data_IF_375777454838
#
_entry.id   IF_375777454838
#
_cell.length_a   1.000
_cell.length_b   1.000
_cell.length_c   1.000
_cell.angle_alpha   90.00
_cell.angle_beta   90.00
_cell.angle_gamma   90.00
#
_symmetry.space_group_name_H-M   'P 1'
#
loop_
_entity.id
_entity.type
_entity.pdbx_description
1 polymer ?
#
# COMPACT_ATOMS: atom_id res chain seq x y z
N UNK A 1 -16.32 14.72 -24.23
CA UNK A 1 -16.28 16.05 -24.89
C UNK A 1 -15.90 17.10 -23.46
N UNK A 2 -14.72 17.29 -23.79
CA UNK A 2 -14.71 18.28 -22.64
C UNK A 2 -15.15 19.69 -21.98
N UNK A 3 -15.65 20.94 -20.51
CA UNK A 3 -16.21 21.36 -20.68
C UNK A 3 -15.69 22.96 -21.15
N UNK A 4 -14.18 22.54 -22.01
CA UNK A 4 -13.73 23.66 -22.29
C UNK A 4 -14.04 24.89 -21.80
N UNK A 5 -13.52 24.79 -20.10
CA UNK A 5 -13.59 25.56 -19.10
C UNK A 5 -12.06 27.16 -19.18
N UNK A 6 -11.25 26.06 -19.23
CA UNK A 6 -9.76 26.06 -18.81
C UNK A 6 -8.92 26.06 -20.16
N UNK A 7 -8.36 26.69 -20.75
CA UNK A 7 -7.23 26.31 -21.55
C UNK A 7 -6.23 25.67 -20.98
N UNK A 8 -5.55 24.63 -21.54
CA UNK A 8 -4.28 23.90 -21.30
C UNK A 8 -4.53 22.25 -21.73
N UNK A 9 -3.80 22.11 -21.35
CA UNK A 9 -3.45 20.12 -21.91
C UNK A 9 -3.47 19.24 -20.73
N UNK A 10 -3.84 18.55 -20.20
CA UNK A 10 -3.51 17.65 -19.26
C UNK A 10 -2.55 16.47 -19.59
N UNK A 11 -1.11 16.87 -18.86
CA UNK A 11 -0.11 15.74 -18.81
C UNK A 11 0.27 14.72 -18.23
N UNK A 12 0.95 14.06 -18.66
CA UNK A 12 1.44 12.60 -17.50
C UNK A 12 2.70 13.18 -17.03
N UNK A 13 2.67 12.66 -15.74
CA UNK A 13 4.15 12.97 -14.85
C UNK A 13 5.57 12.16 -15.97
N UNK A 14 6.10 12.84 -16.07
CA UNK A 14 7.89 12.38 -15.98
C UNK A 14 8.30 12.40 -15.08
N UNK A 15 8.65 11.40 -14.37
CA UNK A 15 9.79 11.28 -12.61
C UNK A 15 11.29 12.03 -13.09
N UNK A 16 11.17 12.81 -12.77
CA UNK A 16 12.17 13.44 -12.76
C UNK A 16 12.63 14.64 -11.79
N UNK A 17 13.25 14.20 -10.78
CA UNK A 17 13.41 15.44 -9.70
C UNK A 17 12.43 16.16 -8.16
N UNK A 18 12.77 15.68 -7.36
CA UNK A 18 12.06 16.56 -6.20
C UNK A 18 12.48 18.07 -5.89
N UNK A 19 11.47 18.95 -5.95
CA UNK A 19 11.24 20.23 -5.41
C UNK A 19 9.98 20.65 -5.22
N UNK A 20 9.64 22.06 -4.42
CA UNK A 20 8.84 22.19 -3.16
C UNK A 20 7.76 23.57 -4.01
N UNK A 21 6.04 22.76 -2.82
CA UNK A 21 5.61 24.11 -2.61
C UNK A 21 4.15 23.56 -2.79
N UNK A 22 3.35 23.94 -2.04
CA UNK A 22 1.59 24.14 -1.69
C UNK A 22 1.09 25.71 -1.43
N UNK A 23 0.82 26.41 -1.31
CA UNK A 23 0.22 27.66 -0.94
C UNK A 23 -1.27 28.07 -0.12
N UNK A 24 -1.95 26.66 -0.01
CA UNK A 24 -3.09 27.14 0.24
C UNK A 24 -3.43 25.96 1.71
N UNK A 25 -2.63 25.37 1.93
CA UNK A 25 -3.05 23.62 2.93
C UNK A 25 -2.30 24.01 4.36
N UNK A 26 -1.57 25.02 4.59
CA UNK A 26 -0.72 24.99 5.60
C UNK A 26 0.48 23.85 6.08
N UNK A 27 0.82 23.29 7.30
CA UNK A 27 1.45 22.20 6.79
C UNK A 27 1.21 20.80 6.97
N UNK A 28 0.07 20.78 6.46
CA UNK A 28 -0.91 19.88 6.71
C UNK A 28 -0.94 19.15 5.08
N UNK A 29 -1.29 18.01 5.18
CA UNK A 29 -1.09 16.87 4.26
C UNK A 29 -2.99 16.97 3.51
N UNK A 30 -2.71 16.27 2.12
CA UNK A 30 -3.86 16.23 1.28
C UNK A 30 -3.80 14.84 0.54
N UNK A 31 -4.47 14.15 -0.01
CA UNK A 31 -4.31 12.97 -0.68
C UNK A 31 -4.53 13.53 -2.19
N UNK A 32 -3.48 13.59 -2.84
CA UNK A 32 -3.35 12.84 -4.52
C UNK A 32 -3.53 11.86 -4.91
N UNK A 33 -4.17 11.23 -5.67
CA UNK A 33 -3.80 10.11 -6.55
C UNK A 33 -4.35 10.19 -7.78
N UNK A 34 -3.37 10.00 -8.91
CA UNK A 34 -3.14 10.42 -10.19
C UNK A 34 -1.78 10.30 -11.10
N UNK A 35 -1.86 9.50 -12.98
CA UNK A 35 -1.30 9.65 -13.07
C UNK A 35 -1.00 10.94 -13.84
N UNK A 36 -2.35 11.58 -14.01
CA UNK A 36 -2.50 12.62 -14.99
C UNK A 36 -2.54 14.08 -14.34
N UNK A 37 -2.39 15.23 -14.24
CA UNK A 37 -2.28 16.48 -13.99
C UNK A 37 -2.59 17.72 -15.03
N UNK A 38 -3.00 18.53 -14.64
CA UNK A 38 -2.89 20.05 -15.25
C UNK A 38 -1.63 20.72 -14.99
N UNK A 39 -0.97 21.24 -15.92
CA UNK A 39 0.25 22.04 -15.78
C UNK A 39 -0.16 23.05 -15.51
N UNK A 40 0.77 24.11 -14.43
CA UNK A 40 0.34 25.89 -14.53
C UNK A 40 0.73 26.25 -15.90
N UNK A 41 1.79 26.19 -16.43
CA UNK A 41 2.05 27.19 -17.75
C UNK A 41 2.24 25.93 -18.61
N UNK A 42 2.31 26.04 -20.19
CA UNK A 42 3.06 25.26 -21.09
C UNK A 42 3.72 25.99 -21.18
N UNK A 43 5.17 25.50 -21.57
CA UNK A 43 6.74 26.37 -21.77
C UNK A 43 6.38 26.70 -23.14
N UNK A 44 5.94 25.30 -24.19
CA UNK A 44 6.13 25.66 -25.59
C UNK A 44 4.65 26.17 -26.39
N UNK A 45 4.22 27.22 -24.98
CA UNK A 45 2.66 27.77 -25.80
C UNK A 45 2.75 29.24 -25.72
N UNK A 46 3.52 29.72 -25.06
CA UNK A 46 3.90 31.28 -24.66
C UNK A 46 3.02 31.92 -24.21
N UNK A 47 1.76 30.99 -23.88
CA UNK A 47 0.47 31.52 -23.23
C UNK A 47 0.18 31.40 -21.57
N UNK A 48 -0.26 32.74 -21.22
CA UNK A 48 -0.59 32.50 -19.55
C UNK A 48 -2.53 32.09 -19.53
N UNK A 49 -2.85 31.44 -20.45
CA UNK A 49 -4.35 31.57 -20.61
C UNK A 49 -5.05 30.82 -19.58
N UNK A 50 -4.55 30.13 -18.78
CA UNK A 50 -4.95 29.66 -17.54
C UNK A 50 -4.90 29.99 -16.27
N UNK A 51 -3.53 31.12 -16.37
CA UNK A 51 -3.21 31.95 -14.93
C UNK A 51 -4.50 32.79 -14.25
N UNK A 52 -5.12 32.97 -14.24
CA UNK A 52 -6.38 33.64 -13.91
C UNK A 52 -7.41 32.66 -13.13
N UNK A 53 -7.23 31.41 -13.70
CA UNK A 53 -7.95 30.34 -12.73
C UNK A 53 -6.78 29.46 -11.59
N UNK A 54 -5.81 29.86 -11.77
CA UNK A 54 -5.16 28.69 -10.74
C UNK A 54 -5.14 29.56 -9.28
N UNK A 55 -5.77 28.83 -8.47
CA UNK A 55 -5.54 28.95 -6.89
C UNK A 55 -4.59 28.68 -6.67
N UNK A 56 -3.06 27.62 -6.64
CA UNK A 56 -2.75 26.81 -5.97
C UNK A 56 -2.01 25.80 -6.88
N UNK A 57 -0.67 25.67 -6.72
CA UNK A 57 0.14 24.48 -7.29
C UNK A 57 0.24 23.46 -6.25
N UNK A 58 1.13 22.48 -6.92
CA UNK A 58 1.99 21.31 -5.85
C UNK A 58 2.78 20.83 -7.15
N UNK A 59 3.96 20.94 -6.03
CA UNK A 59 5.10 20.22 -7.37
C UNK A 59 5.46 18.53 -6.28
N UNK A 60 5.70 17.52 -7.84
CA UNK A 60 6.12 16.74 -7.89
C UNK A 60 6.83 16.16 -9.09
N UNK A 61 8.13 16.08 -9.12
CA UNK A 61 9.18 15.92 -9.73
C UNK A 61 8.81 17.39 -10.81
N UNK A 62 7.50 17.94 -11.30
CA UNK A 62 7.32 18.93 -11.70
C UNK A 62 6.23 19.52 -11.58
N UNK A 63 6.13 20.73 -11.57
CA UNK A 63 5.05 21.86 -10.94
C UNK A 63 3.26 21.58 -11.48
N UNK A 64 2.37 21.33 -10.72
CA UNK A 64 1.22 20.95 -11.38
C UNK A 64 0.42 21.52 -10.72
N UNK A 65 -1.03 21.75 -11.51
CA UNK A 65 -2.22 22.51 -10.83
C UNK A 65 -2.96 22.09 -9.89
N UNK A 66 -2.49 22.28 -8.40
CA UNK A 66 -3.51 21.61 -7.30
C UNK A 66 -5.01 22.01 -7.44
N UNK A 67 -4.93 23.22 -7.24
CA UNK A 67 -6.64 23.92 -7.18
C UNK A 67 -6.63 24.87 -8.50
N UNK A 68 -7.93 25.30 -8.42
CA UNK A 68 -8.75 26.38 -9.19
C UNK A 68 -9.57 27.12 -8.71
N UNK A 69 -9.67 28.59 -8.75
CA UNK A 69 -10.92 29.76 -8.51
C UNK A 69 -11.32 30.34 -9.74
N UNK A 70 -12.47 29.88 -10.07
CA UNK A 70 -12.81 31.41 -10.99
C UNK A 70 -14.15 31.74 -10.42
N UNK A 71 -14.80 32.92 -10.15
CA UNK A 71 -16.54 33.07 -9.98
C UNK A 71 -16.82 32.15 -8.78
N UNK A 72 -17.84 31.39 -9.44
CA UNK A 72 -18.16 30.22 -8.65
C UNK A 72 -18.07 28.84 -8.96
N UNK A 73 -17.00 28.76 -9.73
CA UNK A 73 -16.48 27.60 -10.10
C UNK A 73 -15.22 27.38 -9.55
N UNK A 74 -14.83 26.13 -9.08
CA UNK A 74 -13.82 25.76 -7.55
C UNK A 74 -13.68 24.15 -8.01
N UNK A 75 -12.33 23.89 -8.09
CA UNK A 75 -12.01 22.71 -8.41
C UNK A 75 -10.92 22.13 -7.99
N UNK A 76 -10.03 20.82 -7.37
CA UNK A 76 -9.58 20.34 -6.79
C UNK A 76 -8.95 18.86 -7.45
N UNK A 77 -7.68 18.98 -7.73
CA UNK A 77 -6.71 17.95 -8.28
C UNK A 77 -6.87 16.38 -7.31
N UNK A 78 -6.34 16.94 -6.02
CA UNK A 78 -6.58 16.14 -4.73
C UNK A 78 -7.84 15.95 -4.47
N UNK A 79 -8.02 14.66 -3.51
CA UNK A 79 -9.86 14.43 -2.82
C UNK A 79 -9.79 14.90 -1.57
N UNK A 80 -10.34 16.16 -1.09
CA UNK A 80 -10.86 16.51 0.11
C UNK A 80 -11.52 15.61 0.95
N UNK A 81 -12.65 14.86 0.30
CA UNK A 81 -13.04 13.43 1.04
C UNK A 81 -12.31 12.46 1.54
N UNK A 82 -10.87 12.45 0.87
CA UNK A 82 -9.96 11.44 1.92
C UNK A 82 -8.49 12.26 2.10
N UNK A 83 -8.71 13.22 2.57
CA UNK A 83 -7.67 14.02 2.99
C UNK A 83 -8.00 14.51 4.57
N UNK A 84 -8.91 13.47 5.15
CA UNK A 84 -8.95 13.77 6.89
C UNK A 84 -9.81 15.33 7.28
N UNK A 85 -9.89 15.29 8.27
CA UNK A 85 -9.76 16.73 8.74
C UNK A 85 -9.28 17.43 7.85
N UNK A 86 -8.10 17.90 7.06
CA UNK A 86 -7.79 18.88 6.21
C UNK A 86 -9.00 19.43 5.27
N UNK A 87 -9.29 18.10 4.59
CA UNK A 87 -10.07 17.86 3.21
C UNK A 87 -11.76 18.36 3.31
N UNK A 88 -12.11 17.66 5.06
CA UNK A 88 -13.33 18.13 5.17
C UNK A 88 -13.43 19.86 5.46
N UNK A 89 -12.31 20.25 5.91
CA UNK A 89 -12.22 21.98 6.29
C UNK A 89 -12.60 22.57 4.64
N UNK A 90 -11.54 21.69 3.90
CA UNK A 90 -11.69 22.45 2.62
C UNK A 90 -13.42 22.44 2.07
N UNK A 91 -14.10 21.54 1.67
CA UNK A 91 -15.42 21.11 1.77
C UNK A 91 -16.80 22.33 2.39
N UNK A 92 -16.25 22.36 4.10
CA UNK A 92 -16.48 23.33 4.61
C UNK A 92 -16.17 25.03 4.26
N UNK A 93 -15.69 24.86 3.31
CA UNK A 93 -15.02 26.21 3.25
C UNK A 93 -14.79 27.01 4.11
N UNK A 94 -13.77 26.24 5.12
CA UNK A 94 -13.47 27.42 5.80
C UNK A 94 -11.95 27.39 5.47
N UNK A 95 -11.48 29.06 5.98
CA UNK A 95 -10.07 29.46 5.81
C UNK A 95 -9.04 28.60 6.79
N UNK A 96 -8.30 28.09 5.62
CA UNK A 96 -7.00 27.44 6.07
C UNK A 96 -6.01 28.51 5.98
N UNK A 97 -4.97 28.41 7.37
CA UNK A 97 -4.11 29.26 7.65
C UNK A 97 -3.02 27.85 7.95
N UNK A 98 -1.86 28.13 7.05
CA UNK A 98 -1.05 27.71 7.73
C UNK A 98 0.74 28.08 6.79
N UNK A 99 1.89 27.57 6.91
CA UNK A 99 2.65 27.69 6.30
C UNK A 99 2.66 26.01 5.02
N UNK A 100 4.26 26.56 4.38
CA UNK A 100 4.48 25.68 3.14
C UNK A 100 4.71 24.79 3.65
N UNK A 101 4.02 23.40 3.10
CA UNK A 101 4.33 21.59 2.86
C UNK A 101 5.06 21.82 1.37
N UNK A 102 6.05 20.80 1.50
CA UNK A 102 7.35 20.73 0.51
C UNK A 102 7.62 19.47 -0.21
N UNK A 103 6.80 18.07 0.75
CA UNK A 103 7.24 17.02 -0.12
C UNK A 103 5.86 16.22 0.53
N UNK A 104 6.00 15.24 -0.39
CA UNK A 104 5.12 13.90 -0.71
C UNK A 104 5.12 13.24 1.23
N UNK A 105 4.70 12.75 1.78
CA UNK A 105 4.74 12.18 2.84
C UNK A 105 4.59 10.93 2.54
N UNK A 106 6.19 10.53 3.45
CA UNK A 106 6.12 8.45 3.57
C UNK A 106 4.75 7.88 4.61
N UNK A 107 4.05 7.72 3.69
CA UNK A 107 2.91 6.99 4.15
C UNK A 107 2.92 5.84 5.28
N UNK A 108 2.19 5.97 6.22
CA UNK A 108 2.10 4.90 7.34
C UNK A 108 0.38 4.17 7.02
N UNK A 109 0.96 3.03 6.49
CA UNK A 109 -0.69 2.07 6.19
C UNK A 109 -1.41 1.09 7.01
N UNK A 110 -2.43 1.40 7.60
CA UNK A 110 -3.19 0.26 9.10
C UNK A 110 -3.34 -0.94 7.59
N UNK A 111 -3.27 -2.51 8.32
CA UNK A 111 -4.03 -3.59 7.84
C UNK A 111 -4.54 -4.10 8.57
N UNK A 112 -5.98 -4.47 8.26
CA UNK A 112 -6.20 -5.39 9.05
C UNK A 112 -7.03 -6.64 8.40
N UNK A 113 -6.73 -7.67 8.82
CA UNK A 113 -7.34 -9.15 8.54
C UNK A 113 -8.89 -9.29 8.54
N UNK A 114 -9.39 -9.53 7.63
CA UNK A 114 -11.02 -9.63 8.06
C UNK A 114 -11.75 -11.03 7.51
N UNK A 115 -12.13 -12.04 9.13
CA UNK A 115 -12.04 -13.49 8.61
C UNK A 115 -13.91 -13.19 9.28
N UNK A 116 -14.49 -14.80 9.06
CA UNK A 116 -15.23 -15.42 9.67
C UNK A 116 -15.62 -15.98 10.75
N UNK A 117 -15.71 -15.75 12.22
CA UNK A 117 -15.44 -16.83 13.01
C UNK A 117 -16.47 -17.91 13.22
N UNK A 118 -16.87 -18.78 13.85
CA UNK A 118 -17.49 -20.42 14.09
C UNK A 118 -19.07 -19.75 13.81
N UNK A 119 -19.32 -18.63 14.54
CA UNK A 119 -20.49 -18.17 14.69
C UNK A 119 -21.29 -17.28 13.40
N UNK A 120 -20.49 -17.32 12.04
CA UNK A 120 -20.49 -16.18 11.05
C UNK A 120 -20.61 -14.93 10.94
N UNK A 121 -19.94 -14.07 12.13
CA UNK A 121 -19.58 -13.04 12.13
C UNK A 121 -18.65 -12.53 11.62
N UNK A 122 -18.40 -11.37 11.54
CA UNK A 122 -17.27 -10.90 10.47
C UNK A 122 -16.05 -10.03 11.62
N UNK A 123 -15.24 -10.72 11.89
CA UNK A 123 -13.93 -10.60 12.90
C UNK A 123 -12.43 -10.14 12.47
N UNK A 124 -11.54 -9.24 12.97
CA UNK A 124 -10.09 -9.01 13.42
C UNK A 124 -9.68 -9.61 13.78
N UNK A 125 -8.73 -11.15 12.92
CA UNK A 125 -7.83 -11.77 13.38
C UNK A 125 -6.45 -11.16 13.29
N UNK A 126 -5.52 -11.64 14.26
CA UNK A 126 -4.29 -11.15 14.25
C UNK A 126 -3.37 -11.60 12.46
N UNK A 127 -3.37 -11.48 12.09
CA UNK A 127 -1.87 -11.67 11.14
C UNK A 127 -0.53 -12.74 11.18
N UNK A 128 -1.42 -13.43 12.25
CA UNK A 128 0.02 -14.57 12.19
C UNK A 128 -0.48 -15.58 11.43
N UNK A 129 0.28 -16.34 10.45
CA UNK A 129 -0.04 -17.16 9.73
C UNK A 129 -1.02 -18.52 10.82
N UNK A 130 -2.51 -18.07 9.63
CA UNK A 130 -3.47 -19.10 9.94
C UNK A 130 -3.90 -19.78 11.56
N UNK A 131 -3.12 -19.39 12.49
CA UNK A 131 -3.31 -19.95 13.59
C UNK A 131 -4.12 -19.32 14.22
N UNK A 132 -5.00 -18.73 14.09
CA UNK A 132 -6.01 -17.61 14.65
C UNK A 132 -6.72 -17.84 15.81
N UNK A 133 -6.59 -19.14 15.95
CA UNK A 133 -7.39 -19.71 17.59
C UNK A 133 -6.68 -19.23 18.68
N UNK A 134 -7.44 -19.48 19.46
CA UNK A 134 -7.01 -19.21 21.03
C UNK A 134 -6.54 -20.78 21.60
N UNK A 135 -5.15 -20.70 22.09
CA UNK A 135 -5.11 -22.35 22.61
C UNK A 135 -5.75 -22.05 24.22
N UNK A 136 -6.82 -22.17 24.40
CA UNK A 136 -7.81 -22.24 24.81
C UNK A 136 -8.74 -23.76 24.90
N UNK A 137 -9.31 -24.41 25.78
CA UNK A 137 -9.65 -25.55 25.63
C UNK A 137 -10.88 -25.36 24.36
N UNK A 138 -11.69 -24.14 24.13
CA UNK A 138 -12.58 -24.07 23.48
C UNK A 138 -12.34 -23.95 21.99
N UNK A 139 -10.66 -23.34 21.58
CA UNK A 139 -10.28 -23.38 20.69
C UNK A 139 -11.16 -21.93 19.82
N UNK A 140 -11.35 -21.45 19.94
CA UNK A 140 -12.28 -20.20 20.11
C UNK A 140 -11.19 -18.64 18.85
N UNK A 141 -12.00 -18.37 17.32
CA UNK A 141 -11.26 -17.77 16.67
C UNK A 141 -10.74 -16.25 17.93
N UNK A 142 -9.53 -15.85 18.02
CA UNK A 142 -9.25 -14.52 18.42
C UNK A 142 -9.58 -13.34 17.55
N UNK A 143 -10.58 -13.02 18.23
CA UNK A 143 -11.63 -11.57 17.83
C UNK A 143 -10.67 -10.29 18.69
N UNK A 144 -10.06 -9.68 17.31
CA UNK A 144 -9.48 -8.31 18.01
C UNK A 144 -10.47 -7.09 17.77
N UNK A 145 -11.51 -7.34 17.20
CA UNK A 145 -12.92 -6.38 17.64
C UNK A 145 -13.19 -6.38 16.21
N UNK A 146 -14.34 -5.67 15.46
CA UNK A 146 -15.55 -5.46 14.48
C UNK A 146 -14.42 -4.50 13.63
N UNK A 147 -14.25 -4.94 12.16
CA UNK A 147 -13.50 -3.89 11.20
C UNK A 147 -13.69 -2.71 11.30
N UNK A 148 -15.16 -2.46 11.94
CA UNK A 148 -15.62 -0.86 11.49
C UNK A 148 -14.83 0.21 12.04
N UNK A 149 -15.28 -0.04 13.23
CA UNK A 149 -14.48 0.44 14.88
C UNK A 149 -13.00 0.27 15.06
N UNK A 150 -12.12 -0.38 14.36
CA UNK A 150 -11.08 -0.61 14.71
C UNK A 150 -10.64 0.59 12.96
N UNK A 151 -11.39 0.12 12.40
CA UNK A 151 -10.61 1.23 10.97
C UNK A 151 -10.98 2.96 11.37
N UNK A 152 -11.90 3.08 12.19
CA UNK A 152 -12.30 4.09 13.06
C UNK A 152 -10.97 4.64 13.50
N UNK A 153 -10.46 3.58 14.54
CA UNK A 153 -9.62 3.83 15.95
C UNK A 153 -8.26 4.09 14.94
N UNK A 154 -7.95 3.45 13.88
CA UNK A 154 -6.79 3.61 13.12
C UNK A 154 -6.48 4.56 12.13
N UNK A 155 -7.92 5.40 11.83
CA UNK A 155 -7.90 6.83 11.17
C UNK A 155 -7.81 7.77 12.01
N UNK A 156 -8.81 7.37 13.34
CA UNK A 156 -8.44 8.85 14.50
C UNK A 156 -6.86 8.73 14.99
N UNK A 157 -6.32 7.40 15.16
CA UNK A 157 -4.63 7.60 15.62
C UNK A 157 -3.80 8.19 14.55
N UNK A 158 -4.61 8.09 13.34
CA UNK A 158 -3.65 9.04 12.37
C UNK A 158 -2.97 7.96 11.18
N UNK A 159 -3.90 7.05 10.64
CA UNK A 159 -3.58 6.21 9.68
C UNK A 159 -3.47 6.94 8.40
N UNK A 160 -2.53 6.96 7.66
CA UNK A 160 -2.55 7.52 6.10
C UNK A 160 -3.65 7.07 5.13
N UNK A 161 -3.98 5.45 5.34
CA UNK A 161 -4.35 4.83 4.37
C UNK A 161 -5.09 3.17 5.36
N UNK A 162 -6.29 2.66 5.18
CA UNK A 162 -6.68 1.53 5.84
C UNK A 162 -6.66 0.59 5.02
N UNK A 163 -6.30 -0.48 5.05
CA UNK A 163 -6.27 -2.07 3.62
C UNK A 163 -7.02 -2.92 4.68
N UNK A 164 -7.82 -3.56 3.67
CA UNK A 164 -8.95 -4.77 4.12
C UNK A 164 -8.40 -5.84 3.88
N UNK A 165 -7.84 -7.31 4.08
CA UNK A 165 -7.50 -8.39 3.63
C UNK A 165 -8.97 -9.11 3.91
N UNK A 166 -9.31 -9.05 3.21
CA UNK A 166 -10.87 -9.94 2.95
C UNK A 166 -10.34 -11.45 2.66
N UNK A 167 -10.15 -12.11 3.82
CA UNK A 167 -10.25 -13.73 3.81
C UNK A 167 -11.47 -14.43 4.39
N UNK A 168 -12.69 -13.70 3.58
CA UNK A 168 -13.70 -14.45 4.30
C UNK A 168 -14.04 -15.42 2.69
N UNK A 169 -14.63 -16.41 3.46
CA UNK A 169 -14.96 -17.84 2.60
C UNK A 169 -16.57 -17.27 1.54
N UNK A 170 -17.04 -16.28 1.40
CA UNK A 170 -18.58 -16.21 1.16
C UNK A 170 -17.97 -16.33 -0.37
N UNK A 171 -17.71 -16.83 -0.79
CA UNK A 171 -17.65 -17.32 -2.89
C UNK A 171 -19.15 -17.54 -3.30
N UNK A 172 -19.77 -18.03 -2.52
CA UNK A 172 -20.95 -18.64 -2.74
C UNK A 172 -22.15 -17.56 -2.96
N UNK A 173 -22.05 -16.63 -2.27
CA UNK A 173 -22.78 -15.53 -2.01
C UNK A 173 -23.89 -14.57 -3.54
N UNK A 174 -24.33 -13.55 -3.89
CA UNK A 174 -24.66 -12.90 -5.03
C UNK A 174 -23.66 -12.01 -4.51
N UNK A 175 -22.79 -11.42 -5.14
CA UNK A 175 -21.79 -10.37 -4.90
C UNK A 175 -22.30 -9.41 -4.43
N UNK A 176 -23.60 -8.75 -4.76
CA UNK A 176 -24.27 -7.68 -3.79
C UNK A 176 -24.27 -8.05 -2.19
N UNK A 177 -24.43 -9.01 -2.03
CA UNK A 177 -24.34 -9.60 -0.43
C UNK A 177 -23.20 -9.62 0.38
N UNK A 178 -22.15 -9.89 -0.51
CA UNK A 178 -21.23 -9.93 0.05
C UNK A 178 -20.93 -8.95 1.24
N UNK A 179 -20.97 -9.59 2.64
CA UNK A 179 -20.42 -9.03 3.99
C UNK A 179 -19.78 -7.80 4.26
N UNK A 180 -18.05 -8.56 3.33
CA UNK A 180 -17.30 -7.09 2.84
C UNK A 180 -17.50 -5.35 2.28
N UNK A 181 -18.67 -5.70 1.82
CA UNK A 181 -19.44 -4.52 0.82
C UNK A 181 -19.98 -3.65 1.98
N UNK A 182 -20.50 -4.41 3.17
CA UNK A 182 -21.14 -3.43 4.56
C UNK A 182 -20.30 -2.92 4.93
N UNK A 183 -18.86 -3.70 5.11
CA UNK A 183 -18.07 -3.30 6.15
C UNK A 183 -17.11 -2.23 5.89
N UNK A 184 -17.17 -1.91 4.14
CA UNK A 184 -16.74 -0.67 3.76
C UNK A 184 -17.58 0.58 3.52
N UNK A 185 -19.12 0.08 3.85
CA UNK A 185 -20.20 1.26 3.96
C UNK A 185 -19.96 1.80 5.24
N UNK A 186 -20.08 1.31 5.82
CA UNK A 186 -19.89 1.44 7.62
C UNK A 186 -18.84 2.37 7.93
N UNK A 187 -17.60 2.11 7.15
CA UNK A 187 -16.48 2.13 7.38
C UNK A 187 -16.23 4.14 7.16
N UNK A 188 -16.84 3.93 5.45
CA UNK A 188 -16.83 5.43 5.14
C UNK A 188 -18.11 6.73 5.77
N UNK A 189 -18.57 5.87 7.12
CA UNK A 189 -19.40 6.70 7.64
C UNK A 189 -18.46 7.69 8.77
N UNK A 190 -17.11 7.42 8.83
CA UNK A 190 -16.29 8.02 9.88
C UNK A 190 -14.76 7.56 9.62
N UNK A 191 -14.35 7.32 8.30
CA UNK A 191 -12.93 6.87 7.94
C UNK A 191 -12.92 8.06 6.87
N UNK A 192 -12.32 9.22 6.54
CA UNK A 192 -11.88 10.05 5.36
C UNK A 192 -10.25 9.84 5.18
N UNK A 193 -9.90 8.71 4.93
CA UNK A 193 -8.51 8.78 4.03
C UNK A 193 -9.18 7.31 3.59
N UNK A 194 -8.14 6.99 2.50
CA UNK A 194 -7.94 6.26 1.95
C UNK A 194 -8.27 4.35 2.34
N UNK A 195 -9.42 3.77 1.41
CA UNK A 195 -9.64 2.50 1.58
C UNK A 195 -8.90 1.49 0.60
N UNK A 196 -8.23 0.35 1.04
CA UNK A 196 -7.87 -0.67 0.54
C UNK A 196 -8.16 -1.83 0.45
N UNK A 197 -9.06 -2.30 -0.50
CA UNK A 197 -9.82 -4.08 0.05
C UNK A 197 -8.47 -5.32 -0.73
N UNK A 198 -8.46 -6.16 -0.53
CA UNK A 198 -7.29 -6.84 -1.16
C UNK A 198 -8.71 -8.55 -0.76
N UNK A 199 -8.50 -9.49 -1.52
CA UNK A 199 -9.16 -10.68 -1.17
C UNK A 199 -10.40 -11.10 -2.35
N UNK A 200 -10.31 -11.73 -2.89
CA UNK A 200 -11.77 -12.22 -3.76
C UNK A 200 -11.92 -11.30 -4.84
N UNK A 201 -10.34 -10.11 -5.34
CA UNK A 201 -10.74 -9.51 -6.66
C UNK A 201 -10.54 -10.70 -7.31
N UNK A 202 -11.24 -11.31 -8.44
CA UNK A 202 -11.42 -12.34 -9.60
C UNK A 202 -12.81 -12.86 -10.54
N UNK A 203 -12.94 -12.87 -11.23
CA UNK A 203 -13.78 -13.40 -11.89
C UNK A 203 -13.96 -15.22 -11.18
N UNK A 204 -15.57 -14.69 -10.60
CA UNK A 204 -16.47 -16.16 -10.04
C UNK A 204 -17.85 -16.16 -10.31
N UNK A 205 -18.53 -17.26 -10.03
CA UNK A 205 -20.14 -17.90 -10.46
C UNK A 205 -20.38 -17.79 -9.12
N UNK A 206 -21.69 -17.24 -8.53
CA UNK A 206 -21.86 -17.50 -7.23
C UNK A 206 -23.12 -18.70 -7.43
N UNK A 207 -23.89 -18.74 -6.33
CA UNK A 207 -24.45 -20.40 -6.19
C UNK A 207 -26.10 -19.62 -7.27
N UNK A 208 -26.50 -18.76 -7.64
CA UNK A 208 -27.23 -18.79 -8.57
C UNK A 208 -26.76 -18.99 -10.18
N UNK A 209 -25.31 -19.55 -10.21
CA UNK A 209 -24.94 -19.76 -11.52
C UNK A 209 -24.84 -18.23 -12.49
N UNK A 210 -24.86 -17.08 -11.11
CA UNK A 210 -24.33 -16.10 -12.31
C UNK A 210 -22.97 -15.71 -12.43
N UNK A 211 -22.29 -15.41 -13.50
CA UNK A 211 -20.89 -14.98 -13.71
C UNK A 211 -20.64 -13.70 -13.08
N UNK A 212 -20.31 -13.55 -12.69
CA UNK A 212 -19.24 -11.88 -12.59
C UNK A 212 -17.65 -12.20 -12.66
N UNK A 213 -17.56 -10.52 -13.51
CA UNK A 213 -15.48 -10.35 -14.25
C UNK A 213 -15.62 -9.76 -12.79
N UNK A 214 -13.80 -9.91 -12.84
CA UNK A 214 -12.83 -8.99 -11.90
C UNK A 214 -13.29 -7.63 -11.91
N UNK A 215 -13.85 -6.99 -12.69
CA UNK A 215 -14.17 -5.60 -13.32
C UNK A 215 -15.45 -5.57 -12.63
N UNK A 216 -16.39 -6.30 -12.74
CA UNK A 216 -17.82 -6.23 -11.71
C UNK A 216 -17.34 -6.12 -10.22
N UNK A 217 -16.20 -7.10 -10.03
CA UNK A 217 -16.41 -7.22 -8.83
C UNK A 217 -15.82 -5.62 -8.22
N UNK A 218 -14.74 -5.22 -9.00
CA UNK A 218 -13.90 -4.17 -8.26
C UNK A 218 -14.69 -2.90 -7.93
N UNK A 219 -15.50 -2.77 -9.40
CA UNK A 219 -16.65 -2.40 -9.63
C UNK A 219 -17.56 -1.45 -8.73
N UNK A 220 -18.09 -3.08 -7.98
CA UNK A 220 -18.76 -2.99 -6.63
C UNK A 220 -18.20 -2.36 -5.40
N UNK A 221 -16.84 -3.40 -5.18
CA UNK A 221 -16.23 -2.98 -4.29
C UNK A 221 -15.84 -1.79 -4.17
N UNK A 222 -15.56 -0.83 -5.34
CA UNK A 222 -15.41 0.90 -5.29
C UNK A 222 -16.77 1.38 -4.97
N UNK A 223 -17.70 0.97 -5.89
CA UNK A 223 -19.17 1.80 -5.19
C UNK A 223 -19.71 1.47 -3.79
N UNK A 224 -18.65 0.49 -2.71
CA UNK A 224 -19.11 0.48 -1.87
C UNK A 224 -18.21 1.03 -0.29
N UNK A 225 -17.17 1.62 -1.29
CA UNK A 225 -16.34 2.74 -0.73
C UNK A 225 -14.65 2.33 -0.81
N UNK A 226 -14.61 1.27 -1.47
CA UNK A 226 -13.11 1.05 -1.74
C UNK A 226 -12.37 2.68 -2.91
N UNK A 227 -11.25 2.35 -2.35
CA UNK A 227 -10.43 3.71 -3.29
C UNK A 227 -9.72 3.01 -4.15
N UNK A 228 -8.97 1.27 -3.56
CA UNK A 228 -7.87 0.90 -4.01
C UNK A 228 -7.95 -0.51 -4.50
N UNK A 229 -8.54 -1.70 -4.80
CA UNK A 229 -8.35 -2.77 -5.13
C UNK A 229 -6.57 -3.62 -5.10
N UNK A 230 -6.60 -4.42 -3.89
CA UNK A 230 -5.91 -5.76 -4.40
C UNK A 230 -5.72 -7.02 -4.69
N UNK A 231 -4.75 -7.18 -5.69
CA UNK A 231 -4.90 -8.22 -6.90
C UNK A 231 -3.57 -9.22 -6.36
N UNK A 232 -3.88 -10.19 -5.99
CA UNK A 232 -2.72 -11.86 -5.72
C UNK A 232 -2.32 -12.29 -6.30
N UNK A 233 -3.00 -14.08 -6.05
CA UNK A 233 -2.81 -14.59 -7.03
C UNK A 233 -2.94 -14.76 -9.21
N UNK A 234 -3.99 -13.65 -9.14
CA UNK A 234 -4.45 -13.97 -10.86
C UNK A 234 -3.40 -12.86 -11.16
N UNK A 235 -2.78 -11.70 -10.36
CA UNK A 235 -1.68 -10.74 -10.77
C UNK A 235 -0.19 -11.84 -11.32
N UNK A 236 0.07 -12.89 -10.33
CA UNK A 236 0.96 -14.13 -11.00
C UNK A 236 0.72 -14.88 -12.35
N UNK A 237 -0.61 -15.33 -12.11
CA UNK A 237 -1.37 -15.69 -13.56
C UNK A 237 -0.47 -15.01 -15.19
N UNK A 238 -1.24 -13.90 -14.51
CA UNK A 238 -1.52 -12.78 -15.78
C UNK A 238 0.13 -12.19 -15.88
N UNK A 239 0.88 -12.43 -14.91
CA UNK A 239 2.05 -11.54 -15.39
C UNK A 239 3.11 -13.10 -16.07
N UNK A 240 3.08 -14.15 -15.04
CA UNK A 240 3.33 -15.41 -16.21
C UNK A 240 3.26 -15.93 -17.90
N UNK A 241 2.06 -15.42 -17.61
CA UNK A 241 1.15 -15.40 -19.43
C UNK A 241 1.82 -14.57 -19.94
N UNK A 242 1.93 -13.28 -19.77
CA UNK A 242 2.80 -11.80 -20.36
C UNK A 242 4.09 -12.14 -20.58
N UNK A 243 5.13 -12.28 -19.40
CA UNK A 243 6.11 -13.27 -19.64
C UNK A 243 6.40 -13.98 -20.96
N UNK A 244 5.91 -14.80 -20.98
CA UNK A 244 6.03 -16.40 -21.76
C UNK A 244 5.51 -16.10 -23.45
N UNK A 245 4.42 -14.52 -23.63
CA UNK A 245 4.19 -14.58 -24.69
C UNK A 245 4.74 -13.23 -24.83
N UNK A 246 5.46 -12.39 -24.32
CA UNK A 246 5.00 -10.71 -24.66
C UNK A 246 3.98 -9.47 -24.92
N UNK A 247 2.64 -10.52 -24.72
CA UNK A 247 0.99 -9.70 -25.27
C UNK A 247 0.24 -9.80 -24.14
N UNK A 248 -0.01 -8.25 -24.06
CA UNK A 248 -0.90 -7.81 -23.16
C UNK A 248 -2.38 -7.98 -23.62
N UNK A 249 -3.13 -8.87 -23.65
CA UNK A 249 -3.84 -9.36 -23.75
C UNK A 249 -5.24 -8.87 -23.75
N UNK A 250 -5.76 -7.38 -23.42
CA UNK A 250 -6.72 -6.72 -22.15
C UNK A 250 -7.65 -7.59 -21.93
N UNK A 251 -7.28 -8.60 -21.37
CA UNK A 251 -8.01 -9.35 -20.47
C UNK A 251 -8.28 -9.61 -19.07
N UNK A 252 -6.87 -9.35 -18.26
CA UNK A 252 -6.67 -10.06 -17.20
C UNK A 252 -7.15 -8.74 -16.15
N UNK A 253 -7.45 -9.03 -15.04
CA UNK A 253 -7.91 -8.46 -13.94
C UNK A 253 -7.33 -6.83 -14.08
N UNK A 254 -6.23 -7.13 -13.70
CA UNK A 254 -4.75 -6.29 -14.04
C UNK A 254 -5.69 -5.13 -15.19
N UNK A 255 -5.17 -5.26 -16.46
CA UNK A 255 -5.88 -4.44 -17.66
C UNK A 255 -6.81 -4.20 -17.82
N UNK A 256 -7.76 -5.28 -16.98
CA UNK A 256 -9.33 -4.54 -17.29
C UNK A 256 -9.71 -3.05 -16.54
N UNK A 257 -9.14 -3.93 -15.30
CA UNK A 257 -9.72 -2.37 -13.89
C UNK A 257 -8.73 -1.84 -14.22
N UNK A 258 -7.51 -1.18 -14.15
CA UNK A 258 -6.69 -0.50 -14.53
C UNK A 258 -7.28 0.95 -15.93
N UNK A 259 -7.19 0.00 -17.17
CA UNK A 259 -8.15 0.52 -17.98
C UNK A 259 -9.05 1.52 -17.79
N UNK A 260 -10.05 1.11 -16.71
CA UNK A 260 -11.63 1.39 -16.50
C UNK A 260 -11.12 2.23 -15.39
N UNK A 261 -10.83 2.07 -14.53
CA UNK A 261 -10.57 2.98 -12.90
C UNK A 261 -9.47 3.38 -13.07
N UNK A 262 -8.48 3.60 -13.86
CA UNK A 262 -7.05 3.78 -14.10
C UNK A 262 -6.26 3.32 -13.11
N UNK A 263 -4.92 3.38 -13.75
CA UNK A 263 -3.88 2.51 -12.56
C UNK A 263 -3.76 2.41 -11.63
N UNK A 264 -3.65 3.58 -10.29
CA UNK A 264 -3.70 3.98 -9.17
C UNK A 264 -4.85 3.59 -8.52
N UNK A 265 -6.02 2.57 -9.26
CA UNK A 265 -6.72 2.14 -8.54
C UNK A 265 -6.59 0.86 -7.67
N UNK A 266 -5.27 0.02 -8.69
CA UNK A 266 -5.13 -1.41 -8.95
C UNK A 266 -3.38 -1.19 -8.12
N UNK A 267 -3.51 -2.23 -6.75
CA UNK A 267 -2.84 -2.64 -6.14
C UNK A 267 -2.30 -4.03 -5.94
N UNK A 268 -1.27 -4.50 -6.52
CA UNK A 268 -0.61 -5.84 -6.83
C UNK A 268 -0.34 -6.28 -5.54
N UNK A 269 -1.02 -7.35 -4.89
CA UNK A 269 0.10 -7.85 -3.59
C UNK A 269 1.25 -9.49 -4.03
N UNK A 270 2.38 -9.17 -3.43
CA UNK A 270 3.47 -9.64 -4.20
C UNK A 270 3.59 -10.58 -2.86
N UNK A 271 3.86 -11.70 -2.96
CA UNK A 271 3.69 -12.98 -1.46
C UNK A 271 5.29 -13.55 -1.43
N UNK A 272 6.88 -12.93 -1.96
CA UNK A 272 8.00 -13.65 -2.59
C UNK A 272 8.35 -14.23 -0.82
N UNK A 273 8.80 -15.23 -1.30
CA UNK A 273 9.66 -16.09 -0.43
C UNK A 273 11.24 -16.13 -0.63
N UNK A 274 12.46 -16.02 0.31
CA UNK A 274 13.50 -15.95 0.07
C UNK A 274 14.29 -17.33 -0.06
N UNK A 275 14.81 -17.95 -1.53
CA UNK A 275 15.27 -18.61 -1.68
C UNK A 275 16.93 -18.45 -1.92
N UNK A 276 17.80 -18.89 -0.63
CA UNK A 276 19.33 -19.04 -0.99
C UNK A 276 19.76 -19.45 -2.00
N UNK A 277 20.79 -19.33 -2.74
CA UNK A 277 21.75 -20.30 -3.62
C UNK A 277 23.08 -19.92 -3.43
N UNK A 278 23.97 -21.12 -4.02
CA UNK A 278 25.38 -20.95 -3.75
C UNK A 278 25.80 -20.26 -5.02
N UNK A 279 25.19 -20.52 -6.22
CA UNK A 279 25.66 -19.64 -7.23
C UNK A 279 24.59 -18.23 -8.22
N UNK A 280 25.11 -17.69 -8.11
CA UNK A 280 23.63 -16.60 -8.91
C UNK A 280 23.18 -17.38 -10.34
N UNK A 281 23.62 -18.30 -11.20
CA UNK A 281 23.43 -18.35 -12.19
C UNK A 281 22.47 -20.10 -12.12
N UNK A 282 22.17 -20.18 -10.73
CA UNK A 282 21.47 -21.48 -10.22
C UNK A 282 19.99 -21.54 -10.95
N UNK A 283 19.50 -20.39 -11.20
CA UNK A 283 18.17 -19.82 -11.56
C UNK A 283 18.31 -19.10 -12.63
N UNK A 284 17.11 -19.06 -13.58
CA UNK A 284 16.99 -18.21 -14.92
C UNK A 284 16.53 -16.68 -14.17
N UNK A 285 15.73 -16.67 -12.85
CA UNK A 285 15.20 -15.23 -12.35
C UNK A 285 16.57 -14.43 -11.52
N UNK A 286 16.46 -13.22 -11.42
CA UNK A 286 16.73 -12.48 -10.94
C UNK A 286 17.36 -12.80 -9.58
N UNK A 287 18.60 -12.91 -9.21
CA UNK A 287 19.24 -13.18 -8.20
C UNK A 287 20.23 -11.98 -7.45
N UNK A 288 20.23 -11.95 -6.30
CA UNK A 288 21.09 -10.61 -5.80
C UNK A 288 22.41 -11.17 -4.74
N UNK A 289 23.19 -10.40 -4.45
CA UNK A 289 23.75 -10.69 -3.33
C UNK A 289 23.36 -10.19 -2.13
N UNK A 290 23.00 -11.34 -0.72
CA UNK A 290 22.36 -10.80 0.14
C UNK A 290 23.27 -10.07 1.21
N UNK A 291 22.66 -8.87 2.05
CA UNK A 291 23.20 -8.42 2.95
C UNK A 291 24.00 -9.19 4.34
N UNK A 292 22.58 -10.60 4.54
CA UNK A 292 22.52 -11.48 5.45
C UNK A 292 22.73 -12.53 4.93
N UNK A 293 23.70 -13.76 4.75
CA UNK A 293 23.73 -14.77 4.55
C UNK A 293 23.04 -15.72 4.43
N UNK A 294 22.73 -17.00 4.31
CA UNK A 294 22.02 -18.00 4.22
C UNK A 294 22.28 -18.87 5.61
N UNK A 295 21.67 -19.67 6.06
CA UNK A 295 21.96 -20.42 7.04
C UNK A 295 23.09 -21.32 6.68
N UNK A 296 23.58 -21.69 5.96
CA UNK A 296 25.01 -22.59 5.21
C UNK A 296 25.96 -21.50 4.76
N UNK A 297 25.92 -20.25 4.94
CA UNK A 297 26.77 -19.29 3.96
C UNK A 297 26.35 -18.73 3.05
N UNK A 298 25.19 -18.91 2.08
CA UNK A 298 24.92 -18.64 0.72
C UNK A 298 24.88 -17.10 0.56
N UNK A 299 25.68 -16.55 0.00
CA UNK A 299 25.84 -14.83 -0.53
C UNK A 299 25.01 -14.55 -1.20
N UNK A 300 24.14 -15.17 -2.05
CA UNK A 300 23.05 -15.27 -2.68
C UNK A 300 21.86 -15.75 -2.74
N UNK A 301 20.95 -15.09 -3.33
CA UNK A 301 18.97 -15.39 -3.58
C UNK A 301 18.23 -14.73 -4.71
N UNK A 302 17.15 -15.33 -4.54
CA UNK A 302 16.37 -15.38 -5.38
C UNK A 302 14.93 -15.35 -4.75
N UNK A 303 13.89 -14.21 -4.92
CA UNK A 303 12.70 -13.99 -4.11
C UNK A 303 11.21 -14.84 -4.90
N UNK A 304 11.46 -16.12 -4.77
CA UNK A 304 10.21 -16.73 -5.39
C UNK A 304 8.85 -16.50 -5.23
N UNK A 305 8.07 -16.11 -5.94
CA UNK A 305 6.64 -15.91 -5.74
C UNK A 305 6.18 -16.91 -5.33
N UNK A 306 4.76 -16.45 -4.73
CA UNK A 306 3.97 -17.93 -4.33
C UNK A 306 2.36 -17.16 -4.49
N UNK A 307 1.55 -18.41 -4.61
CA UNK A 307 -0.29 -17.93 -4.77
C UNK A 307 -0.81 -18.77 -3.95
N UNK A 308 -2.16 -18.70 -3.78
CA UNK A 308 -2.74 -18.99 -2.91
C UNK A 308 -2.59 -18.60 -1.09
N UNK A 309 -2.42 -17.77 -1.26
CA UNK A 309 -2.30 -16.96 0.08
C UNK A 309 -0.65 -17.50 0.65
N UNK A 310 -0.10 -17.23 0.06
CA UNK A 310 1.79 -18.37 0.74
C UNK A 310 1.78 -19.99 0.49
N UNK A 311 0.95 -20.50 -0.02
CA UNK A 311 1.04 -22.18 0.03
C UNK A 311 1.65 -22.75 -1.72
N UNK A 312 1.44 -21.76 -2.13
CA UNK A 312 2.16 -22.68 -3.57
C UNK A 312 3.01 -21.65 -4.42
N UNK A 313 4.19 -22.43 -4.78
CA UNK A 313 5.24 -21.85 -5.01
C UNK A 313 5.19 -21.83 -6.70
N UNK A 314 5.45 -20.39 -6.93
CA UNK A 314 5.20 -20.11 -8.65
C UNK A 314 6.74 -20.42 -9.29
N UNK A 315 7.30 -20.54 -10.45
CA UNK A 315 8.52 -20.06 -11.02
C UNK A 315 8.54 -18.53 -11.55
N UNK A 316 8.50 -17.80 -11.14
CA UNK A 316 8.53 -16.42 -11.27
C UNK A 316 9.13 -15.35 -9.70
N UNK A 317 10.12 -14.86 -9.71
CA UNK A 317 10.73 -13.79 -8.78
C UNK A 317 9.99 -12.72 -9.16
N UNK A 318 10.15 -12.01 -7.39
CA UNK A 318 9.76 -10.98 -7.19
C UNK A 318 9.73 -10.15 -8.26
N UNK A 319 11.32 -9.59 -8.33
CA UNK A 319 11.54 -8.70 -9.76
C UNK A 319 10.85 -8.67 -11.35
N UNK A 320 10.75 -10.36 -11.70
CA UNK A 320 10.06 -10.75 -12.72
C UNK A 320 8.55 -9.83 -12.72
N UNK A 321 8.00 -10.46 -11.54
CA UNK A 321 7.02 -10.24 -11.18
C UNK A 321 6.11 -8.57 -11.07
N UNK A 322 7.11 -8.46 -10.30
CA UNK A 322 6.85 -6.72 -10.15
C UNK A 322 7.17 -5.94 -11.79
N UNK A 323 7.60 -5.96 -12.26
CA UNK A 323 7.93 -5.46 -13.76
C UNK A 323 6.83 -5.86 -14.51
N UNK A 324 6.66 -7.20 -14.49
CA UNK A 324 5.43 -7.55 -15.34
C UNK A 324 4.29 -6.90 -15.04
N UNK A 325 3.55 -7.05 -13.93
CA UNK A 325 2.61 -6.51 -13.08
C UNK A 325 2.25 -4.46 -13.62
N UNK A 326 3.82 -4.19 -13.45
CA UNK A 326 3.57 -2.61 -13.51
C UNK A 326 3.17 -2.47 -15.02
N UNK A 327 3.34 -3.41 -15.94
CA UNK A 327 3.35 -3.55 -17.82
C UNK A 327 1.84 -3.67 -17.93
N UNK A 328 1.08 -4.19 -16.89
CA UNK A 328 -0.18 -4.63 -16.85
C UNK A 328 -1.28 -3.69 -16.04
N UNK A 329 -0.72 -3.09 -15.83
CA UNK A 329 -1.66 -1.90 -15.17
C UNK A 329 -1.80 -1.25 -14.00
N UNK A 330 -0.85 -2.43 -12.99
CA UNK A 330 -0.79 -1.95 -12.03
C UNK A 330 -0.19 -0.57 -11.15
N UNK A 331 -0.81 0.16 -10.39
CA UNK A 331 -0.66 1.53 -9.86
C UNK A 331 0.30 1.48 -8.56
N UNK A 332 0.55 0.61 -8.44
CA UNK A 332 0.98 0.52 -6.70
C UNK A 332 1.45 -1.48 -6.27
N UNK A 333 2.89 -1.77 -5.96
CA UNK A 333 3.13 -2.86 -5.13
C UNK A 333 2.93 -2.87 -3.93
N UNK A 334 1.83 -3.55 -3.35
CA UNK A 334 2.39 -4.21 -1.88
C UNK A 334 2.64 -5.24 -1.77
N UNK A 335 4.45 -5.29 -1.01
CA UNK A 335 5.27 -5.91 -1.29
C UNK A 335 5.23 -6.81 0.30
N UNK A 336 4.97 -8.33 -0.03
CA UNK A 336 5.06 -8.68 1.52
C UNK A 336 6.43 -9.45 1.78
N UNK A 337 6.82 -9.66 2.62
CA UNK A 337 7.68 -11.20 3.19
C UNK A 337 7.52 -11.95 3.99
N UNK A 338 7.07 -13.59 3.10
CA UNK A 338 6.53 -14.77 3.86
C UNK A 338 7.39 -15.23 5.03
N UNK A 339 9.07 -14.81 5.00
CA UNK A 339 9.67 -15.06 6.01
C UNK A 339 10.23 -14.00 6.97
N UNK A 340 9.49 -13.15 6.84
CA UNK A 340 9.51 -11.91 7.69
C UNK A 340 8.04 -11.92 8.49
N UNK A 341 6.86 -12.73 7.99
CA UNK A 341 5.51 -12.85 8.08
C UNK A 341 5.68 -14.24 9.34
N UNK A 342 5.41 -13.96 10.53
CA UNK A 342 4.82 -15.27 11.63
C UNK A 342 5.45 -16.30 11.63
N UNK A 343 6.73 -16.44 11.51
CA UNK A 343 6.90 -18.00 12.08
C UNK A 343 7.99 -17.46 13.72
N UNK A 344 6.88 -18.31 14.44
CA UNK A 344 7.94 -18.98 15.46
C UNK A 344 8.64 -20.45 15.11
N UNK A 345 10.21 -19.92 14.48
CA UNK A 345 11.01 -20.63 15.11
C UNK A 345 11.34 -19.97 16.88
N UNK A 346 11.94 -21.15 17.24
CA UNK A 346 11.95 -21.47 19.14
C UNK A 346 13.34 -20.75 19.19
N UNK A 347 13.72 -20.13 18.96
CA UNK A 347 15.22 -20.24 19.95
C UNK A 347 15.38 -18.73 20.07
N UNK A 348 14.48 -17.76 20.52
CA UNK A 348 14.59 -16.62 21.31
C UNK A 348 15.78 -16.69 22.68
N UNK A 349 17.09 -17.20 22.66
CA UNK A 349 17.86 -15.97 23.79
C UNK A 349 16.93 -14.81 24.10
N UNK A 350 16.70 -15.20 25.35
CA UNK A 350 16.26 -13.98 26.05
C UNK A 350 17.20 -13.39 27.03
N UNK A 351 18.54 -13.04 27.06
CA UNK A 351 18.95 -12.20 27.24
C UNK A 351 19.65 -11.41 26.91
N UNK A 352 19.71 -10.01 26.90
CA UNK A 352 19.92 -8.86 27.67
C UNK A 352 19.94 -7.37 26.90
N UNK A 353 18.63 -7.16 27.97
CA UNK A 353 17.99 -5.92 27.67
C UNK A 353 17.42 -4.95 28.99
N UNK A 354 18.39 -5.17 30.04
CA UNK A 354 18.10 -4.64 31.40
C UNK A 354 18.92 -4.07 31.95
N UNK A 355 20.51 -4.11 31.85
CA UNK A 355 21.26 -3.25 32.89
C UNK A 355 21.92 -2.99 31.92
N UNK A 356 22.38 -1.89 31.79
CA UNK A 356 23.96 -1.12 31.45
C UNK A 356 23.65 0.20 30.18
N UNK A 357 22.66 1.29 30.39
CA UNK A 357 22.86 2.14 29.80
C UNK A 357 24.47 3.10 29.00
N UNK A 358 25.36 2.60 28.85
CA UNK A 358 26.51 2.99 29.09
C UNK A 358 27.34 2.34 27.90
N UNK A 359 26.83 1.72 27.13
CA UNK A 359 28.20 1.14 26.05
C UNK A 359 27.17 1.06 24.56
N UNK A 360 26.28 2.44 24.15
CA UNK A 360 25.75 2.41 23.05
C UNK A 360 27.42 3.11 21.71
N UNK A 361 28.42 3.08 21.66
CA UNK A 361 29.36 3.57 21.03
C UNK A 361 29.69 2.45 20.05
N UNK A 362 29.37 1.37 19.36
CA UNK A 362 30.22 0.35 19.27
C UNK A 362 29.48 -1.22 18.79
N UNK A 363 28.20 -1.29 18.77
CA UNK A 363 27.85 -2.64 18.25
C UNK A 363 27.38 -2.54 16.32
N UNK A 364 27.54 -3.25 16.02
CA UNK A 364 27.93 -3.16 14.75
C UNK A 364 26.74 -3.52 14.17
N UNK A 365 25.81 -3.08 12.69
CA UNK A 365 24.96 -4.23 11.79
C UNK A 365 24.50 -5.01 12.05
N UNK A 366 23.75 -6.16 13.04
CA UNK A 366 23.42 -7.25 12.37
C UNK A 366 21.80 -7.50 13.13
N UNK A 367 21.31 -6.92 11.46
CA UNK A 367 19.92 -6.85 11.13
C UNK A 367 19.36 -7.78 10.87
N UNK A 368 18.79 -8.82 11.65
CA UNK A 368 17.74 -9.85 11.67
C UNK A 368 16.69 -9.85 10.86
N UNK A 369 16.02 -10.49 10.05
CA UNK A 369 15.04 -10.18 9.35
C UNK A 369 14.32 -11.70 9.68
N UNK A 370 12.90 -10.75 10.02
CA UNK A 370 12.22 -12.37 10.73
C UNK A 370 11.00 -11.12 11.17
N UNK A 371 9.64 -11.85 12.05
CA UNK A 371 8.36 -11.54 12.50
C UNK A 371 9.23 -10.23 13.76
N UNK A 372 8.82 -8.94 13.52
CA UNK A 372 9.23 -8.43 14.69
C UNK A 372 10.70 -7.48 14.59
N UNK A 373 11.14 -7.93 13.61
CA UNK A 373 12.99 -7.52 13.51
C UNK A 373 12.85 -6.62 12.62
N UNK A 374 12.02 -6.18 11.58
CA UNK A 374 12.35 -5.66 10.59
C UNK A 374 11.43 -5.87 9.36
N UNK A 375 11.57 -4.77 8.10
CA UNK A 375 11.02 -5.61 6.70
C UNK A 375 12.55 -6.05 6.09
N UNK A 376 12.27 -6.77 5.42
CA UNK A 376 13.52 -7.03 4.15
C UNK A 376 14.03 -6.19 3.25
N UNK A 377 14.92 -5.48 3.90
CA UNK A 377 15.60 -4.28 2.96
C UNK A 377 16.24 -4.82 1.57
N UNK A 378 16.51 -5.71 1.67
CA UNK A 378 17.31 -6.51 -0.15
C UNK A 378 16.37 -7.23 -0.72
N UNK A 379 14.76 -7.42 -0.46
CA UNK A 379 13.54 -7.83 -1.10
C UNK A 379 13.17 -6.32 -1.53
N UNK A 380 13.52 -5.03 -0.79
CA UNK A 380 12.31 -4.02 -0.72
C UNK A 380 12.99 -2.97 -1.79
N UNK A 381 15.01 -3.38 -1.58
CA UNK A 381 15.70 -2.41 -2.48
C UNK A 381 15.43 -3.10 -3.37
N UNK A 382 15.66 -4.66 -4.16
CA UNK A 382 15.10 -4.87 -5.58
C UNK A 382 14.00 -4.88 -6.34
N UNK A 383 12.94 -4.91 -5.75
CA UNK A 383 11.47 -4.21 -6.14
C UNK A 383 11.77 -2.85 -6.59
N UNK A 384 12.12 -1.80 -5.70
CA UNK A 384 11.49 -0.71 -5.66
C UNK A 384 12.84 -0.23 -6.78
N UNK A 385 13.91 -0.54 -6.95
CA UNK A 385 14.73 -0.27 -7.84
C UNK A 385 14.43 -0.10 -9.24
N UNK A 386 13.36 -1.48 -9.09
CA UNK A 386 12.88 -2.15 -10.71
C UNK A 386 11.92 -1.65 -11.49
N UNK A 387 11.59 -1.01 -10.49
CA UNK A 387 9.78 -0.23 -11.17
C UNK A 387 9.40 1.11 -10.91
N UNK A 388 8.77 1.77 -11.65
CA UNK A 388 8.33 3.25 -11.39
C UNK A 388 7.52 3.33 -10.91
N UNK A 389 6.38 2.06 -10.11
CA UNK A 389 5.46 2.82 -9.52
C UNK A 389 5.59 2.58 -8.09
N UNK A 390 4.87 3.01 -7.15
CA UNK A 390 4.92 3.28 -5.34
C UNK A 390 5.34 1.72 -5.08
N UNK A 391 6.01 1.33 -4.27
CA UNK A 391 6.51 -0.08 -3.61
C UNK A 391 5.68 0.28 -2.00
N UNK A 392 4.98 -0.25 -1.32
CA UNK A 392 4.76 -0.40 0.01
C UNK A 392 5.50 -1.46 0.29
N UNK A 393 6.28 -1.11 1.68
CA UNK A 393 6.71 -2.55 1.96
C UNK A 393 6.08 -2.85 3.04
N UNK A 394 5.79 -4.42 3.22
CA UNK A 394 4.96 -4.98 4.61
C UNK A 394 5.63 -6.26 5.03
N UNK A 395 5.27 -6.51 6.22
CA UNK A 395 6.08 -7.53 6.96
C UNK A 395 7.11 -7.53 7.36
N UNK A 396 6.96 -7.77 8.80
CA UNK A 396 8.17 -7.73 9.75
C UNK A 396 8.64 -6.52 10.76
N UNK A 397 7.88 -5.47 10.58
CA UNK A 397 7.71 -4.15 11.14
C UNK A 397 6.99 -4.93 12.66
N UNK A 398 8.17 -3.96 13.42
CA UNK A 398 8.26 -4.14 15.26
C UNK A 398 8.47 -3.10 16.21
N UNK A 399 8.64 -2.33 15.58
CA UNK A 399 9.52 -1.03 16.04
C UNK A 399 8.99 0.40 15.43
N UNK A 400 8.70 1.41 15.76
CA UNK A 400 8.94 2.74 15.56
C UNK A 400 10.14 2.92 13.71
N UNK A 401 11.73 2.53 14.46
CA UNK A 401 12.29 2.39 14.02
C UNK A 401 12.53 1.67 12.29
N UNK A 402 12.13 0.75 12.03
CA UNK A 402 11.59 -0.01 11.36
C UNK A 402 11.47 0.54 10.28
N UNK A 403 10.40 1.49 10.41
CA UNK A 403 9.71 2.25 9.76
C UNK A 403 10.90 3.57 8.90
N UNK A 404 11.51 4.08 10.14
CA UNK A 404 12.97 5.12 9.81
C UNK A 404 13.66 4.36 8.94
N UNK A 405 14.02 3.06 9.41
CA UNK A 405 15.05 2.48 8.67
C UNK A 405 14.69 2.29 7.12
N UNK A 406 13.44 1.26 6.82
CA UNK A 406 13.12 1.12 5.67
C UNK A 406 12.82 2.22 4.43
N UNK A 407 12.65 3.49 4.90
CA UNK A 407 12.85 4.83 4.26
C UNK A 407 13.58 5.53 4.13
N UNK A 408 14.69 5.56 4.70
CA UNK A 408 16.37 5.75 4.82
C UNK A 408 16.74 5.00 3.72
N UNK A 409 16.61 3.33 3.80
CA UNK A 409 17.76 2.66 3.10
C UNK A 409 17.25 2.53 1.66
N UNK A 410 15.47 2.38 1.16
CA UNK A 410 15.12 2.11 0.25
C UNK A 410 14.40 3.33 -0.32
N UNK A 411 13.92 2.54 -2.17
CA UNK A 411 12.89 3.76 -2.13
C UNK A 411 11.58 3.51 -1.99
N UNK A 412 11.32 2.55 -0.83
CA UNK A 412 9.52 2.52 -0.40
C UNK A 412 9.10 3.98 -0.14
N UNK A 413 7.47 3.80 -0.94
CA UNK A 413 6.67 4.94 -0.76
C UNK A 413 5.77 4.79 0.40
N UNK A 414 5.99 3.61 0.73
CA UNK A 414 4.98 3.26 1.90
C UNK A 414 5.45 2.33 2.72
N UNK A 415 4.76 2.43 4.13
CA UNK A 415 5.22 1.07 5.02
C UNK A 415 3.77 0.90 5.35
N UNK A 416 3.41 -0.57 5.37
CA UNK A 416 2.39 -0.93 5.91
C UNK A 416 2.69 -1.73 7.43
N UNK A 417 1.93 -2.21 8.37
CA UNK A 417 1.91 -3.02 9.57
C UNK A 417 0.47 -3.21 9.65
N UNK A 418 0.45 -4.28 10.31
CA UNK A 418 -0.92 -4.80 11.47
C UNK A 418 -1.06 -5.05 12.62
N UNK A 419 -0.03 -6.13 13.25
CA UNK A 419 0.28 -6.55 14.77
C UNK A 419 0.34 -5.22 15.26
N UNK A 420 1.49 -4.42 14.78
CA UNK A 420 2.12 -3.71 16.44
C UNK A 420 0.97 -2.74 16.54
N UNK A 421 -0.27 -2.23 15.59
CA UNK A 421 -0.95 -1.36 15.55
C UNK A 421 -2.11 -1.74 16.42
N UNK A 422 -2.71 -3.19 16.36
CA UNK A 422 -3.55 -4.06 16.87
C UNK A 422 -3.33 -3.90 18.53
N UNK A 423 -1.82 -4.14 18.73
CA UNK A 423 -1.40 -4.70 19.97
C UNK A 423 -1.14 -3.10 20.57
N UNK A 424 -1.48 -1.81 20.22
CA UNK A 424 -1.20 -0.52 20.74
C UNK A 424 0.36 -0.12 21.16
N UNK A 425 1.39 -0.99 20.66
CA UNK A 425 2.91 -1.44 21.04
C UNK A 425 3.96 0.12 20.26
N UNK A 426 3.04 0.37 18.93
CA UNK A 426 3.81 1.31 17.92
C UNK A 426 2.36 2.48 17.84
N UNK A 427 2.66 3.84 18.23
CA UNK A 427 1.79 4.40 17.61
C UNK A 427 1.73 4.73 15.93
N UNK A 428 0.52 5.34 15.64
CA UNK A 428 0.99 5.67 13.99
C UNK A 428 1.75 7.02 14.00
N UNK A 429 1.68 8.08 15.39
CA UNK A 429 2.24 9.44 15.21
C UNK A 429 3.90 9.19 15.77
N UNK A 430 4.45 8.33 15.90
CA UNK A 430 5.68 7.90 16.09
C UNK A 430 6.07 7.14 14.77
N UNK A 431 5.34 6.98 14.05
CA UNK A 431 5.76 5.96 12.67
C UNK A 431 6.21 6.72 11.76
N UNK A 432 5.38 7.88 11.69
CA UNK A 432 6.38 8.60 10.54
C UNK A 432 7.14 9.53 10.76
N UNK A 433 7.98 9.21 9.14
CA UNK A 433 9.37 9.60 9.37
C UNK A 433 9.73 11.31 9.36
N UNK A 434 8.61 12.13 9.57
CA UNK A 434 8.68 13.47 9.73
C UNK A 434 8.91 13.62 10.93
N UNK A 435 8.30 12.90 11.96
CA UNK A 435 8.46 13.17 13.28
C UNK A 435 9.76 12.56 14.05
N UNK A 436 10.22 11.78 13.39
CA UNK A 436 11.31 11.06 14.06
C UNK A 436 12.57 12.17 13.43
N UNK A 437 13.04 12.67 12.50
CA UNK A 437 13.54 13.81 12.07
C UNK A 437 13.88 15.20 13.17
N UNK A 438 12.70 15.31 13.50
CA UNK A 438 12.42 16.21 14.42
C UNK A 438 12.62 16.04 15.59
N UNK A 439 12.00 14.81 15.96
CA UNK A 439 13.06 14.20 17.48
C UNK A 439 14.35 14.11 17.75
N UNK A 440 15.61 13.73 16.59
CA UNK A 440 16.54 13.51 16.62
C UNK A 440 17.56 15.26 16.51
N UNK A 441 16.87 16.01 15.76
CA UNK A 441 17.56 17.42 15.67
C UNK A 441 17.36 18.29 17.23
N UNK A 442 16.71 17.80 18.22
CA UNK A 442 16.50 18.20 19.76
C UNK A 442 17.16 17.08 20.05
#
# INVERSE_FOLDING_TARGET
KDLGLIPGVVGRFDLSNDSEILDDVGDRHVYFVHSYCAMPVNPAACSDDNKEWISSVCNYGEDFIASIRRGNVHAVQFHPEKSGDVGLSVLRRQKATGQKASKLAKRVIACLDVRTNDKGDLVVTKGDQYDVREHTKENEVRNLGKPVELARQYYKDGADEVSFLNITGFHDFPLGDLPMLQVLRYTLDNVFVTLTVGGGIQDFTDANGRHYTSLEVASEYFRSGADKVSIGSDAVYAAEEYIRTGVKTGKTSLEQISRVCGNQAVVVSIDPRRVCLENPDDVEFKTITVTNPGPNGEEYAWYQCTVNGGREGRPIGAYELAKAVEELGAGEILLNCIDCDGENELYCFQVTCLLVPQLFSGINDFLLSGQGKGFDLDLIQLVSDAVSIPVIASSGAGAVEHFSYVFKKTNASAALAAGIFHRKEVLFSSASPQLFQFLMEF
#
